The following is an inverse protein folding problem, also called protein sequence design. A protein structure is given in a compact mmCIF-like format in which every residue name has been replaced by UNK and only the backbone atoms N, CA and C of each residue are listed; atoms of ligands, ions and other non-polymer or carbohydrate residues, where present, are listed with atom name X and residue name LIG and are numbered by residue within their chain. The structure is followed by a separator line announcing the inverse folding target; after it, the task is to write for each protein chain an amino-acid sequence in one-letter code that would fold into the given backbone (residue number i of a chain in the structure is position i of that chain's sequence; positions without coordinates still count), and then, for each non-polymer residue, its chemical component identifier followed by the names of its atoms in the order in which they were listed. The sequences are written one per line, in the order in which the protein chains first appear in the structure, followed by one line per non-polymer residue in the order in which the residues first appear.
data_IF_886531885560
#
_entry.id   IF_886531885560
#
_cell.length_a   1.000
_cell.length_b   1.000
_cell.length_c   1.000
_cell.angle_alpha   90.00
_cell.angle_beta   90.00
_cell.angle_gamma   90.00
#
_symmetry.space_group_name_H-M   'P 1'
#
loop_
_entity.id
_entity.type
_entity.pdbx_description
1 polymer ?
#
# COMPACT_ATOMS: atom_id res chain seq x y z
N UNK A 1 28.48 21.67 -24.01
CA UNK A 1 26.77 21.93 -23.85
C UNK A 1 26.55 21.01 -22.58
N UNK A 2 26.10 21.34 -21.91
CA UNK A 2 25.24 20.70 -21.11
C UNK A 2 23.98 20.04 -20.70
N UNK A 3 23.76 19.03 -20.55
CA UNK A 3 22.43 18.35 -20.43
C UNK A 3 21.97 18.31 -19.20
N UNK A 4 21.27 19.38 -18.49
CA UNK A 4 21.00 19.19 -17.19
C UNK A 4 19.48 18.33 -17.21
N UNK A 5 19.84 16.99 -16.94
CA UNK A 5 18.76 16.12 -17.15
C UNK A 5 17.59 16.79 -15.55
N UNK A 6 16.19 16.97 -16.04
CA UNK A 6 15.74 17.98 -15.43
C UNK A 6 15.23 16.87 -13.83
N UNK A 7 15.26 17.86 -12.59
CA UNK A 7 14.92 17.55 -11.56
C UNK A 7 14.13 16.15 -10.97
N UNK A 8 15.66 15.32 -10.66
CA UNK A 8 15.09 14.22 -9.56
C UNK A 8 13.63 14.76 -9.09
N UNK A 9 12.41 13.71 -9.20
CA UNK A 9 10.98 14.35 -8.53
C UNK A 9 11.66 13.91 -6.90
N UNK A 10 12.00 14.83 -5.99
CA UNK A 10 12.33 14.58 -4.78
C UNK A 10 10.63 13.69 -4.29
N UNK A 11 11.14 12.32 -4.03
CA UNK A 11 9.70 11.77 -3.67
C UNK A 11 9.65 12.32 -2.25
N UNK A 12 8.82 12.40 -2.15
CA UNK A 12 8.40 13.03 -0.82
C UNK A 12 8.03 11.50 0.44
N UNK A 13 9.49 11.88 0.80
CA UNK A 13 9.70 10.09 1.66
C UNK A 13 8.90 10.60 2.81
N UNK A 14 7.54 9.69 2.95
CA UNK A 14 6.36 10.30 3.84
C UNK A 14 6.00 8.56 4.58
N UNK A 15 6.50 8.69 6.02
CA UNK A 15 6.40 7.57 6.60
C UNK A 15 4.42 7.65 7.15
N UNK A 16 3.85 6.95 6.86
CA UNK A 16 2.94 6.50 7.21
C UNK A 16 2.29 5.63 8.58
N UNK A 17 1.79 5.80 9.95
CA UNK A 17 1.33 4.62 10.80
C UNK A 17 0.03 4.06 10.10
N UNK A 18 0.34 2.95 10.00
CA UNK A 18 -1.08 2.09 9.37
C UNK A 18 -1.55 1.40 10.11
N UNK A 19 -2.83 0.67 10.13
CA UNK A 19 -2.96 -0.48 9.94
C UNK A 19 -2.79 -2.24 8.75
N UNK A 20 -2.20 -2.66 9.00
CA UNK A 20 -1.94 -3.42 8.33
C UNK A 20 -2.65 -4.72 8.45
N UNK A 21 -3.96 -4.96 6.92
CA UNK A 21 -5.17 -5.66 6.85
C UNK A 21 -4.59 -7.09 6.72
N UNK A 22 -3.18 -7.07 5.50
CA UNK A 22 -2.91 -8.63 5.04
C UNK A 22 -2.55 -8.37 3.98
N UNK A 23 -2.47 -9.49 3.34
CA UNK A 23 -1.97 -9.55 2.09
C UNK A 23 -2.72 -10.68 1.40
N UNK A 24 -3.24 -10.42 -0.03
CA UNK A 24 -3.76 -11.44 -1.10
C UNK A 24 -3.43 -11.47 -2.35
N UNK A 25 -3.36 -12.45 -3.00
CA UNK A 25 -2.96 -12.50 -4.48
C UNK A 25 -4.15 -12.15 -5.26
N UNK A 26 -4.02 -10.92 -6.01
CA UNK A 26 -5.28 -10.43 -6.94
C UNK A 26 -5.19 -10.61 -8.38
N UNK A 27 -5.79 -11.35 -9.57
CA UNK A 27 -5.71 -11.48 -10.84
C UNK A 27 -6.15 -10.33 -11.24
N UNK A 28 -5.30 -9.45 -11.13
CA UNK A 28 -5.44 -8.04 -12.25
C UNK A 28 -6.06 -7.08 -10.90
N UNK A 29 -6.38 -5.61 -11.16
CA UNK A 29 -6.73 -4.65 -10.57
C UNK A 29 -8.46 -4.29 -10.52
N UNK A 30 -8.76 -5.16 -11.62
CA UNK A 30 -10.84 -5.48 -11.20
C UNK A 30 -10.85 -6.40 -10.00
N UNK A 31 -10.37 -7.62 -9.91
CA UNK A 31 -10.20 -8.21 -8.16
C UNK A 31 -9.69 -7.58 -6.98
N UNK A 32 -9.40 -5.94 -7.15
CA UNK A 32 -9.05 -5.35 -6.17
C UNK A 32 -10.08 -5.37 -4.93
N UNK A 33 -11.68 -4.97 -5.05
CA UNK A 33 -12.57 -4.78 -4.37
C UNK A 33 -12.84 -5.86 -3.40
N UNK A 34 -12.64 -7.08 -4.58
CA UNK A 34 -12.66 -8.84 -4.05
C UNK A 34 -11.86 -8.78 -2.69
N UNK A 35 -10.89 -8.07 -3.27
CA UNK A 35 -9.76 -9.03 -2.42
C UNK A 35 -9.67 -7.89 -1.09
N UNK A 36 -10.09 -6.72 -0.90
CA UNK A 36 -10.33 -5.60 0.14
C UNK A 36 -11.45 -6.14 0.80
N UNK A 37 -12.29 -6.76 0.41
CA UNK A 37 -13.97 -7.12 1.00
C UNK A 37 -13.17 -8.18 2.34
N UNK A 38 -12.97 -9.17 1.50
CA UNK A 38 -12.09 -10.21 2.17
C UNK A 38 -11.17 -9.80 3.34
N UNK A 39 -10.24 -9.18 3.27
CA UNK A 39 -9.36 -8.71 4.22
C UNK A 39 -10.34 -8.17 5.40
N UNK A 40 -11.37 -7.70 5.23
CA UNK A 40 -11.72 -7.00 6.08
C UNK A 40 -12.74 -7.82 6.71
N UNK A 41 -13.35 -8.35 6.24
CA UNK A 41 -14.65 -9.96 6.67
C UNK A 41 -13.02 -10.54 7.52
N UNK A 42 -11.88 -10.70 7.37
CA UNK A 42 -10.88 -11.50 8.11
C UNK A 42 -10.43 -10.73 9.38
N UNK A 43 -10.22 -9.14 9.04
CA UNK A 43 -9.78 -8.57 10.27
C UNK A 43 -11.32 -8.77 11.52
N UNK A 44 -12.26 -8.70 10.91
CA UNK A 44 -13.01 -9.29 12.76
C UNK A 44 -12.53 -10.32 13.31
N UNK A 45 -11.73 -11.43 12.75
CA UNK A 45 -11.33 -12.95 13.24
C UNK A 45 -10.08 -12.21 14.45
N UNK A 46 -9.21 -11.35 13.62
CA UNK A 46 -7.86 -11.15 13.70
C UNK A 46 -7.59 -9.56 14.07
N UNK A 47 -6.81 -9.16 15.26
CA UNK A 47 -6.59 -7.66 15.30
C UNK A 47 -5.66 -7.55 14.15
N UNK A 48 -5.57 -6.33 13.66
CA UNK A 48 -4.76 -5.95 12.37
C UNK A 48 -3.43 -5.13 13.11
N UNK A 49 -2.09 -5.31 12.02
CA UNK A 49 -1.11 -5.04 12.59
C UNK A 49 -0.66 -3.99 12.82
N UNK A 50 -0.06 -2.93 13.49
CA UNK A 50 0.48 -1.95 13.43
C UNK A 50 1.77 -1.81 12.65
N UNK A 51 1.49 -1.07 11.83
CA UNK A 51 2.89 -0.58 10.37
C UNK A 51 3.59 0.42 10.58
N UNK A 52 4.25 1.01 10.09
CA UNK A 52 5.42 2.31 9.17
C UNK A 52 5.06 1.56 7.85
N UNK A 53 4.62 2.34 7.14
CA UNK A 53 4.36 2.82 5.58
C UNK A 53 5.42 3.78 5.31
N UNK A 54 6.78 3.41 4.56
CA UNK A 54 7.78 4.53 4.13
C UNK A 54 7.45 4.84 2.78
#
# INVERSE_FOLDING_TARGET
MALRLRTSKDVKKSSYYVWYLGAREAKGVDAMPSAIAYLLERERLQEPFKVTLQ
#
